data_IF_322690562000
#
_entry.id   IF_322690562000
#
_cell.length_a   1.000
_cell.length_b   1.000
_cell.length_c   1.000
_cell.angle_alpha   90.00
_cell.angle_beta   90.00
_cell.angle_gamma   90.00
#
_symmetry.space_group_name_H-M   'P 1'
#
loop_
_entity.id
_entity.type
_entity.pdbx_description
1 polymer ?
#
# COMPACT_ATOMS: atom_id res chain seq x y z
N UNK A 1 -25.83 -4.04 -18.50
CA UNK A 1 -24.38 -4.20 -19.14
C UNK A 1 -24.63 -2.43 -19.96
N UNK A 2 -23.49 -1.87 -19.86
CA UNK A 2 -23.10 -1.01 -20.72
C UNK A 2 -22.99 -0.76 -22.38
N UNK A 3 -23.60 -0.74 -23.02
CA UNK A 3 -23.35 -0.98 -24.53
C UNK A 3 -22.21 -0.02 -25.18
N UNK A 4 -21.23 0.06 -24.85
CA UNK A 4 -20.17 0.70 -25.49
C UNK A 4 -18.84 -0.13 -25.42
N UNK A 5 -17.88 0.73 -26.24
CA UNK A 5 -16.25 0.47 -26.46
C UNK A 5 -15.75 1.03 -25.26
N UNK A 6 -14.89 0.71 -24.50
CA UNK A 6 -14.54 1.30 -22.97
C UNK A 6 -12.72 1.32 -23.45
N UNK A 7 -12.31 2.77 -23.42
CA UNK A 7 -10.96 3.00 -24.14
C UNK A 7 -10.02 3.21 -22.53
N UNK A 8 -8.95 2.99 -22.27
CA UNK A 8 -8.17 3.09 -21.45
C UNK A 8 -7.39 4.49 -21.37
N UNK A 9 -6.80 5.60 -20.53
CA UNK A 9 -6.19 6.56 -20.97
C UNK A 9 -4.63 5.74 -21.32
N UNK A 10 -4.07 6.60 -22.39
CA UNK A 10 -2.69 6.46 -22.99
C UNK A 10 -1.56 6.29 -21.75
N UNK A 11 -0.94 5.01 -21.26
CA UNK A 11 0.13 5.03 -20.25
C UNK A 11 1.64 6.02 -20.89
N UNK A 12 1.91 6.71 -19.83
CA UNK A 12 3.35 7.22 -20.68
C UNK A 12 3.79 6.97 -19.49
N UNK A 13 5.19 6.88 -19.00
CA UNK A 13 6.69 6.90 -17.82
C UNK A 13 6.08 8.13 -17.47
N UNK A 14 5.90 7.82 -15.50
CA UNK A 14 5.62 9.01 -15.06
C UNK A 14 7.15 9.79 -15.04
N UNK A 15 7.59 10.82 -15.03
CA UNK A 15 8.63 11.92 -15.29
C UNK A 15 9.19 11.47 -13.38
N UNK A 16 10.58 11.41 -13.82
CA UNK A 16 11.33 11.25 -12.89
C UNK A 16 12.14 12.97 -12.64
N UNK A 17 11.06 13.39 -10.98
CA UNK A 17 11.67 14.21 -10.57
C UNK A 17 12.84 14.88 -10.04
N UNK A 18 13.42 15.75 -10.45
CA UNK A 18 15.10 16.17 -9.98
C UNK A 18 15.21 16.34 -8.57
N UNK A 19 14.45 16.68 -7.50
CA UNK A 19 14.83 17.23 -6.29
C UNK A 19 15.81 18.04 -5.84
N UNK A 20 16.30 19.01 -7.23
CA UNK A 20 17.64 20.18 -6.68
C UNK A 20 17.40 20.71 -5.66
N UNK A 21 18.34 21.49 -5.34
CA UNK A 21 18.16 22.38 -4.64
C UNK A 21 17.36 23.85 -4.64
N UNK A 22 16.78 23.65 -3.34
CA UNK A 22 15.04 24.36 -3.50
C UNK A 22 14.14 24.32 -4.09
N UNK A 23 14.08 23.29 -4.88
CA UNK A 23 12.63 22.63 -5.26
C UNK A 23 11.67 21.99 -3.96
N UNK A 24 10.44 22.27 -4.97
CA UNK A 24 9.22 21.88 -3.71
C UNK A 24 9.34 20.20 -3.26
N UNK A 25 9.56 19.46 -4.76
CA UNK A 25 9.41 18.17 -4.22
C UNK A 25 10.75 17.72 -3.02
N UNK A 26 11.71 18.28 -3.28
CA UNK A 26 12.46 18.11 -2.20
C UNK A 26 12.01 18.47 -0.52
N UNK A 27 11.80 19.58 -0.38
CA UNK A 27 11.08 20.18 0.82
C UNK A 27 10.07 19.47 1.36
N UNK A 28 9.09 18.54 0.58
CA UNK A 28 7.86 17.54 0.90
C UNK A 28 8.37 16.36 1.21
N UNK A 29 10.04 15.98 0.49
CA UNK A 29 10.46 14.58 0.60
C UNK A 29 11.40 14.97 1.84
N UNK A 30 11.87 16.18 2.79
CA UNK A 30 12.21 15.65 3.77
C UNK A 30 11.84 16.04 5.13
N UNK A 31 10.55 16.76 4.59
CA UNK A 31 9.25 17.05 5.43
C UNK A 31 9.00 15.90 6.01
N UNK A 32 8.52 14.65 5.18
CA UNK A 32 7.92 13.33 5.65
C UNK A 32 8.87 12.21 5.75
N UNK A 33 10.25 12.76 5.68
CA UNK A 33 11.38 11.78 6.29
C UNK A 33 11.23 12.41 7.39
N UNK A 34 11.19 13.52 8.18
CA UNK A 34 11.46 13.55 9.67
C UNK A 34 9.65 13.24 10.43
N UNK A 35 8.75 13.53 9.60
CA UNK A 35 7.40 13.22 9.88
C UNK A 35 7.89 11.29 10.28
N UNK A 36 8.09 10.79 9.26
CA UNK A 36 8.02 9.51 9.74
C UNK A 36 9.37 8.47 10.72
N UNK A 37 10.56 9.65 10.32
CA UNK A 37 11.83 9.14 11.09
C UNK A 37 11.12 9.31 12.70
N UNK A 38 10.39 10.42 13.19
CA UNK A 38 10.02 10.79 14.61
C UNK A 38 8.93 10.09 15.27
N UNK A 39 8.67 9.23 14.56
CA UNK A 39 7.15 8.49 14.71
C UNK A 39 7.08 6.82 14.95
N UNK A 40 6.77 6.13 15.99
CA UNK A 40 7.07 4.90 15.94
C UNK A 40 5.46 4.12 15.40
N UNK A 41 5.22 3.58 14.43
CA UNK A 41 3.72 2.53 13.50
C UNK A 41 3.69 2.04 14.03
N UNK A 42 2.37 0.96 14.70
CA UNK A 42 2.28 -0.37 14.77
C UNK A 42 0.84 -0.63 13.42
N UNK A 43 2.04 -1.75 12.51
CA UNK A 43 1.68 -2.21 11.47
C UNK A 43 0.67 -3.65 11.54
N UNK A 44 -1.08 -3.24 11.32
CA UNK A 44 -1.32 -4.99 11.62
C UNK A 44 -1.02 -5.40 10.00
N UNK A 45 -1.57 -6.98 10.31
CA UNK A 45 -2.06 -7.48 9.14
C UNK A 45 -3.53 -7.25 8.22
N UNK A 46 -3.68 -7.12 7.46
CA UNK A 46 -4.99 -6.89 6.63
C UNK A 46 -5.64 -8.40 6.03
N UNK A 47 -6.50 -8.45 6.56
CA UNK A 47 -7.08 -9.96 5.99
C UNK A 47 -9.11 -9.91 5.97
N UNK A 48 -9.51 -9.91 4.98
CA UNK A 48 -10.44 -10.12 4.31
C UNK A 48 -10.73 -8.01 4.99
N UNK A 49 -10.19 -6.81 4.95
CA UNK A 49 -10.42 -5.54 5.17
C UNK A 49 -10.35 -5.37 6.48
N UNK A 50 -10.00 -6.50 7.57
CA UNK A 50 -9.79 -6.23 9.05
C UNK A 50 -8.63 -6.10 9.23
N UNK A 51 -8.63 -5.42 10.10
CA UNK A 51 -7.09 -4.77 10.99
C UNK A 51 -7.16 -6.33 11.94
N UNK A 52 -5.67 -7.20 11.83
CA UNK A 52 -5.64 -8.03 12.34
C UNK A 52 -4.05 -7.69 13.43
N UNK A 53 -4.08 -8.25 14.72
CA UNK A 53 -3.15 -7.57 15.28
C UNK A 53 -2.75 -8.95 16.55
N UNK A 54 -1.09 -9.78 16.53
CA UNK A 54 -1.10 -10.39 17.26
C UNK A 54 0.09 -9.75 18.92
N UNK A 55 0.31 -10.43 19.32
CA UNK A 55 1.14 -9.96 20.61
C UNK A 55 2.78 -10.50 19.90
N UNK A 56 2.94 -11.19 19.32
CA UNK A 56 4.06 -11.22 18.39
C UNK A 56 4.45 -10.36 17.58
N UNK A 57 5.33 -8.97 18.56
CA UNK A 57 5.48 -8.02 17.36
C UNK A 57 6.82 -8.01 16.63
N UNK A 58 7.28 -7.44 15.58
CA UNK A 58 8.52 -7.72 14.72
C UNK A 58 9.17 -6.03 14.65
N UNK A 59 9.62 -5.84 15.31
CA UNK A 59 10.40 -4.41 15.64
C UNK A 59 10.99 -4.03 13.38
N UNK A 60 10.94 -2.99 13.81
CA UNK A 60 11.45 -2.05 12.08
C UNK A 60 12.24 -0.91 12.44
N UNK A 61 13.33 -0.92 11.12
CA UNK A 61 14.13 0.13 11.94
C UNK A 61 14.84 0.44 10.08
N UNK A 62 15.47 1.52 10.23
CA UNK A 62 15.89 1.73 8.90
C UNK A 62 17.32 1.43 8.76
N UNK A 63 17.78 0.63 8.29
CA UNK A 63 18.68 -0.16 7.46
C UNK A 63 19.61 0.76 7.74
N UNK A 64 20.17 2.17 7.81
CA UNK A 64 21.31 2.91 7.96
C UNK A 64 21.46 3.09 9.36
N UNK A 65 20.33 3.21 10.41
CA UNK A 65 20.20 3.29 11.66
C UNK A 65 19.60 2.46 12.72
N UNK A 66 20.19 1.37 12.60
CA UNK A 66 19.44 0.28 13.14
C UNK A 66 18.81 0.58 14.76
N UNK A 67 19.52 1.31 15.31
CA UNK A 67 19.11 1.68 16.49
C UNK A 67 17.85 2.74 16.89
N UNK A 68 17.57 3.01 15.62
CA UNK A 68 16.48 3.91 15.30
C UNK A 68 14.82 3.26 15.24
N UNK A 69 13.88 2.73 16.50
CA UNK A 69 13.12 2.12 16.03
C UNK A 69 11.86 2.94 15.21
N UNK A 70 11.34 2.66 14.19
CA UNK A 70 9.91 3.21 13.08
C UNK A 70 8.68 3.03 13.25
N UNK A 71 8.98 1.70 13.97
CA UNK A 71 7.92 0.63 13.97
C UNK A 71 7.70 -1.00 14.61
N UNK A 72 6.59 -1.27 14.79
CA UNK A 72 6.57 -2.57 14.69
C UNK A 72 5.13 -3.37 13.81
N UNK A 73 5.39 -4.26 13.12
CA UNK A 73 4.35 -5.18 12.63
C UNK A 73 3.86 -6.52 13.20
N UNK A 74 2.46 -6.85 13.12
CA UNK A 74 2.55 -8.05 13.56
C UNK A 74 2.67 -9.17 12.95
N UNK A 75 3.42 -10.02 13.26
CA UNK A 75 3.79 -11.21 12.90
C UNK A 75 2.46 -12.50 12.84
N UNK A 76 2.20 -12.74 12.04
CA UNK A 76 1.87 -13.96 11.53
C UNK A 76 1.97 -15.26 11.58
N UNK A 77 0.94 -16.08 11.62
CA UNK A 77 1.30 -17.70 11.83
C UNK A 77 0.17 -18.27 11.10
N UNK A 78 0.61 -19.85 10.99
CA UNK A 78 -0.19 -20.58 10.08
C UNK A 78 -1.76 -20.35 10.18
N UNK A 79 -2.27 -20.24 11.36
CA UNK A 79 -3.90 -19.57 11.28
C UNK A 79 -4.26 -18.18 10.72
N UNK A 80 -3.44 -17.36 10.79
CA UNK A 80 -3.94 -16.16 9.61
C UNK A 80 -3.10 -16.14 8.29
N UNK A 81 -2.59 -16.99 8.02
CA UNK A 81 -2.59 -17.61 6.50
C UNK A 81 -3.56 -17.98 5.89
N UNK A 82 -4.12 -19.14 6.90
CA UNK A 82 -5.33 -19.93 6.63
C UNK A 82 -6.85 -19.25 5.99
N UNK A 83 -6.65 -17.90 7.02
CA UNK A 83 -7.43 -17.02 7.37
C UNK A 83 -8.05 -16.14 6.05
N UNK A 84 -6.23 -15.73 5.68
CA UNK A 84 -6.07 -15.13 4.85
C UNK A 84 -6.65 -15.63 3.53
N UNK A 85 -6.55 -16.86 3.09
CA UNK A 85 -6.42 -17.74 2.01
C UNK A 85 -8.18 -17.57 2.00
N UNK A 86 -9.05 -18.03 2.92
CA UNK A 86 -10.15 -18.31 3.02
C UNK A 86 -11.25 -16.99 2.86
N UNK A 87 -10.60 -15.87 3.26
CA UNK A 87 -10.81 -14.53 2.74
C UNK A 87 -10.55 -14.24 1.11
N UNK A 88 -9.63 -14.36 0.71
CA UNK A 88 -9.25 -13.79 -0.64
C UNK A 88 -9.85 -15.02 -1.55
N UNK A 89 -10.68 -15.99 -0.85
CA UNK A 89 -11.93 -16.93 -1.95
C UNK A 89 -12.78 -16.60 -1.60
N UNK A 90 -13.03 -16.00 -0.63
CA UNK A 90 -14.53 -15.43 -0.52
C UNK A 90 -14.65 -14.24 -1.21
N UNK A 91 -13.31 -13.57 -1.41
CA UNK A 91 -13.74 -12.01 -2.74
C UNK A 91 -13.92 -12.37 -3.61
N UNK A 92 -13.33 -13.80 -4.17
CA UNK A 92 -12.80 -13.62 -5.58
C UNK A 92 -14.30 -13.62 -6.63
N UNK A 93 -15.11 -14.24 -6.07
CA UNK A 93 -16.28 -14.45 -7.36
C UNK A 93 -16.81 -12.93 -7.67
N UNK A 94 -16.62 -11.98 -6.46
CA UNK A 94 -17.60 -10.58 -6.46
C UNK A 94 -16.16 -9.98 -7.48
N UNK A 95 -14.53 -10.02 -7.00
CA UNK A 95 -14.07 -9.54 -7.93
C UNK A 95 -13.66 -10.13 -8.98
N UNK A 96 -14.41 -11.06 -9.55
CA UNK A 96 -13.77 -11.38 -10.73
C UNK A 96 -14.97 -11.41 -11.86
N UNK A 97 -16.51 -11.24 -11.41
CA UNK A 97 -17.65 -10.62 -12.08
C UNK A 97 -17.41 -9.41 -12.56
N UNK A 98 -16.61 -8.53 -11.68
CA UNK A 98 -16.43 -7.70 -11.65
C UNK A 98 -15.62 -6.91 -13.31
N UNK A 99 -17.01 -5.78 -14.21
CA UNK A 99 -16.38 -5.14 -15.13
C UNK A 99 -14.88 -4.90 -15.19
N UNK A 100 -14.13 -5.41 -16.48
CA UNK A 100 -12.78 -5.13 -16.53
C UNK A 100 -12.01 -4.02 -16.41
N UNK A 101 -13.13 -2.55 -17.10
CA UNK A 101 -12.85 -1.10 -17.02
C UNK A 101 -12.85 -0.54 -15.15
N UNK A 102 -13.84 -1.14 -14.56
CA UNK A 102 -14.06 -0.95 -12.76
C UNK A 102 -12.71 -1.40 -12.06
N UNK A 103 -11.95 -2.48 -12.40
CA UNK A 103 -10.54 -2.99 -11.78
C UNK A 103 -9.74 -2.27 -12.48
N UNK A 104 -9.36 -1.71 -13.74
CA UNK A 104 -8.48 -1.14 -14.22
C UNK A 104 -8.89 0.32 -13.29
N UNK A 105 -9.95 0.81 -13.33
CA UNK A 105 -10.11 2.11 -12.81
C UNK A 105 -9.80 2.47 -10.80
N UNK A 106 -9.83 1.17 -10.53
CA UNK A 106 -8.75 1.14 -9.05
C UNK A 106 -7.80 1.19 -9.43
N UNK A 107 -6.77 0.47 -10.18
CA UNK A 107 -5.35 1.06 -10.43
C UNK A 107 -5.02 2.12 -11.01
N UNK A 108 -5.81 2.60 -12.17
CA UNK A 108 -5.64 3.94 -12.29
C UNK A 108 -5.60 5.52 -11.18
N UNK A 109 -6.96 5.27 -10.36
CA UNK A 109 -6.86 5.45 -9.23
C UNK A 109 -5.78 5.90 -8.23
N UNK A 110 -5.28 4.36 -8.24
CA UNK A 110 -3.79 4.61 -7.26
C UNK A 110 -2.56 4.98 -7.92
N UNK A 111 -2.86 4.89 -9.04
CA UNK A 111 -1.58 5.65 -9.33
C UNK A 111 -1.73 7.43 -9.29
N UNK A 112 -2.70 7.91 -9.54
CA UNK A 112 -3.02 9.38 -9.50
C UNK A 112 -2.86 9.97 -8.32
N UNK A 113 -2.98 9.22 -7.00
CA UNK A 113 -2.78 9.33 -5.59
C UNK A 113 -1.16 8.72 -5.30
N UNK A 114 -0.15 8.51 -6.01
CA UNK A 114 1.41 8.15 -5.36
C UNK A 114 2.11 9.32 -6.29
#
# INVERSE_FOLDING_TARGET
MADAFFEVPLAINEPVLSYAPGSLERAEVKTMIKKMGNKVIDIPMYIGGRKVRTKQKVDIHPPHDIKKKIGTYSKGNKSHVETAIKAALKAKPAWEAMPWQDRAAIFLKAADLL
#
